data_IF_831595586023
#
_entry.id   IF_831595586023
#
_cell.length_a   1.000
_cell.length_b   1.000
_cell.length_c   1.000
_cell.angle_alpha   90.00
_cell.angle_beta   90.00
_cell.angle_gamma   90.00
#
_symmetry.space_group_name_H-M   'P 1'
#
loop_
_entity.id
_entity.type
_entity.pdbx_description
1 polymer ?
#
# COMPACT_ATOMS: atom_id res chain seq x y z
N UNK A 1 5.15 -21.66 6.40
CA UNK A 1 6.94 -20.70 6.65
C UNK A 1 6.11 -19.41 7.32
N UNK A 2 5.86 -18.88 8.28
CA UNK A 2 5.40 -17.70 8.96
C UNK A 2 6.71 -16.44 8.87
N UNK A 3 6.66 -15.81 7.64
CA UNK A 3 7.14 -14.61 7.86
C UNK A 3 7.41 -13.26 8.91
N UNK A 4 8.36 -12.83 9.45
CA UNK A 4 8.16 -12.07 10.48
C UNK A 4 7.40 -10.73 10.45
N UNK A 5 6.62 -10.25 11.30
CA UNK A 5 5.52 -9.21 10.68
C UNK A 5 6.36 -7.76 9.84
N UNK A 6 7.35 -7.98 10.14
CA UNK A 6 8.45 -6.44 9.79
C UNK A 6 8.59 -7.15 8.50
N UNK A 7 9.08 -8.18 7.97
CA UNK A 7 9.14 -8.50 6.79
C UNK A 7 8.22 -8.40 5.77
N UNK A 8 6.46 -8.87 6.33
CA UNK A 8 5.37 -8.83 5.20
C UNK A 8 5.39 -7.12 5.13
N UNK A 9 5.49 -6.22 6.49
CA UNK A 9 5.58 -4.96 5.97
C UNK A 9 6.50 -3.71 5.38
N UNK A 10 7.52 -4.40 4.95
CA UNK A 10 8.54 -3.78 4.09
C UNK A 10 7.92 -4.38 2.25
N UNK A 11 7.46 -5.64 2.34
CA UNK A 11 7.51 -5.97 1.10
C UNK A 11 6.24 -5.38 0.83
N UNK A 12 4.94 -5.22 1.51
CA UNK A 12 4.02 -4.31 1.45
C UNK A 12 4.31 -2.59 1.07
N UNK A 13 5.60 -2.24 1.36
CA UNK A 13 5.90 -0.67 1.19
C UNK A 13 6.41 -1.11 0.00
N UNK A 14 7.32 -1.74 -0.46
CA UNK A 14 7.46 -1.96 -1.89
C UNK A 14 6.41 -2.01 -2.73
N UNK A 15 4.89 -2.47 -2.73
CA UNK A 15 4.15 -2.82 -3.64
C UNK A 15 3.79 -1.78 -3.97
N UNK A 16 3.13 -0.84 -2.61
CA UNK A 16 2.47 0.26 -2.66
C UNK A 16 3.11 1.53 -3.64
N UNK A 17 4.54 1.30 -2.79
CA UNK A 17 5.48 2.05 -3.60
C UNK A 17 5.33 2.35 -5.22
N UNK A 18 5.72 0.87 -5.34
CA UNK A 18 5.55 0.47 -6.98
C UNK A 18 4.34 0.84 -7.99
N UNK A 19 3.02 0.54 -7.22
CA UNK A 19 1.60 1.19 -7.50
C UNK A 19 1.96 2.50 -7.79
N UNK A 20 1.96 3.21 -6.93
CA UNK A 20 2.45 5.05 -6.81
C UNK A 20 3.18 5.33 -7.93
N UNK A 21 4.07 4.56 -8.58
CA UNK A 21 4.97 4.79 -9.36
C UNK A 21 3.98 4.67 -10.88
N UNK A 22 3.68 3.76 -11.04
CA UNK A 22 3.06 3.07 -12.18
C UNK A 22 1.39 3.80 -12.73
N UNK A 23 1.15 4.77 -11.10
CA UNK A 23 -0.09 5.26 -11.69
C UNK A 23 -0.10 6.96 -11.53
N UNK A 24 1.28 7.10 -11.36
CA UNK A 24 1.33 8.49 -11.20
C UNK A 24 0.59 9.26 -10.20
N UNK A 25 0.78 8.58 -9.03
CA UNK A 25 -0.28 9.17 -7.96
C UNK A 25 0.95 9.46 -6.57
N UNK A 26 0.29 10.26 -5.69
CA UNK A 26 1.39 10.61 -4.50
C UNK A 26 1.26 8.88 -3.69
N UNK A 27 2.62 8.76 -2.76
CA UNK A 27 2.42 7.69 -2.37
C UNK A 27 1.39 8.07 -0.82
N UNK A 28 0.88 9.06 -0.76
CA UNK A 28 -0.01 9.25 0.04
C UNK A 28 -1.68 8.71 -0.60
N UNK A 29 -1.56 9.10 -1.35
CA UNK A 29 -3.23 8.76 -2.15
C UNK A 29 -2.72 6.76 -2.31
N UNK A 30 -1.91 6.79 -2.82
CA UNK A 30 -1.19 5.01 -3.21
C UNK A 30 -2.18 4.41 -1.49
N UNK A 31 -1.15 4.84 -0.48
CA UNK A 31 -1.30 4.34 1.08
C UNK A 31 -3.04 4.77 1.32
N UNK A 32 -3.36 5.92 0.83
CA UNK A 32 -4.39 5.85 1.56
C UNK A 32 -5.70 4.82 0.61
N UNK A 33 -5.97 4.09 -0.56
CA UNK A 33 -6.10 3.54 -1.63
C UNK A 33 -5.92 1.77 -0.91
N UNK A 34 -5.01 1.67 -0.13
CA UNK A 34 -5.07 0.61 0.21
C UNK A 34 -5.19 0.37 1.93
N UNK A 35 -5.37 1.34 2.64
CA UNK A 35 -5.93 1.85 3.54
C UNK A 35 -7.02 2.09 3.80
N UNK A 36 -7.62 2.53 2.65
CA UNK A 36 -9.40 2.90 2.84
C UNK A 36 -10.26 2.09 1.87
N UNK A 37 -9.63 0.55 2.23
CA UNK A 37 -10.26 0.11 1.89
C UNK A 37 -11.74 -0.34 2.35
N UNK A 38 -12.24 0.80 3.43
CA UNK A 38 -12.90 0.94 4.58
C UNK A 38 -13.55 2.04 3.98
N UNK A 39 -13.19 2.83 3.26
CA UNK A 39 -14.04 4.65 2.34
C UNK A 39 -14.60 4.32 0.97
N UNK A 40 -15.08 3.05 0.79
CA UNK A 40 -16.29 2.84 0.05
C UNK A 40 -17.52 3.34 0.60
N UNK A 41 -17.70 4.67 1.20
CA UNK A 41 -18.91 4.62 1.04
C UNK A 41 -18.76 6.70 1.71
N UNK A 42 -18.77 7.59 -0.02
CA UNK A 42 -19.81 8.69 0.20
C UNK A 42 -19.39 8.62 -1.29
#
# INVERSE_FOLDING_TARGET
>A
MTAHPILLQKKYARIIAGFAEKEKMSLENALDFFINLSCINL
#
